data_IF_111611083681
#
_entry.id   IF_111611083681
#
_cell.length_a   1.000
_cell.length_b   1.000
_cell.length_c   1.000
_cell.angle_alpha   90.00
_cell.angle_beta   90.00
_cell.angle_gamma   90.00
#
_symmetry.space_group_name_H-M   'P 1'
#
loop_
_entity.id
_entity.type
_entity.pdbx_description
1 polymer ?
#
# COMPACT_ATOMS: atom_id res chain seq x y z
N UNK A 1 -42.65 -0.05 5.69
CA UNK A 1 -43.88 -0.63 4.66
C UNK A 1 -44.94 -1.37 5.89
N UNK A 2 -44.01 -1.96 6.75
CA UNK A 2 -45.07 -3.03 7.29
C UNK A 2 -45.79 -2.63 8.30
N UNK A 3 -45.45 -1.55 9.51
CA UNK A 3 -46.42 -0.67 10.15
C UNK A 3 -47.57 0.14 9.57
N UNK A 4 -47.55 0.49 8.55
CA UNK A 4 -48.44 1.17 7.70
C UNK A 4 -49.87 0.43 7.59
N UNK A 5 -49.33 -0.53 7.10
CA UNK A 5 -50.37 -1.55 6.94
C UNK A 5 -50.79 -2.02 7.88
N UNK A 6 -50.34 -2.60 9.21
CA UNK A 6 -50.77 -3.04 10.14
C UNK A 6 -51.92 -1.55 11.33
N UNK A 7 -51.28 -0.43 10.79
CA UNK A 7 -52.10 0.74 11.34
C UNK A 7 -53.56 0.89 10.73
N UNK A 8 -53.37 0.60 8.92
CA UNK A 8 -54.63 0.60 8.65
C UNK A 8 -55.40 -0.62 8.89
N UNK A 9 -55.16 -2.24 8.76
CA UNK A 9 -55.60 -2.80 9.05
C UNK A 9 -56.11 -2.72 10.54
N UNK A 10 -55.51 -2.49 11.76
CA UNK A 10 -55.83 -1.82 12.89
C UNK A 10 -57.30 -0.63 12.78
N UNK A 11 -57.26 0.18 12.01
CA UNK A 11 -58.19 1.12 11.56
C UNK A 11 -59.42 0.45 11.15
N UNK A 12 -59.21 -0.93 9.83
CA UNK A 12 -60.53 -1.26 9.48
C UNK A 12 -61.88 -2.24 10.56
N UNK A 13 -60.52 -2.66 10.63
CA UNK A 13 -60.98 -4.26 12.71
C UNK A 13 -61.87 -3.00 13.33
N UNK A 14 -61.21 -2.05 13.63
CA UNK A 14 -62.17 -0.80 14.46
C UNK A 14 -63.50 -0.50 13.80
N UNK A 15 -63.42 0.09 12.65
CA UNK A 15 -64.32 0.22 12.07
C UNK A 15 -65.03 -1.23 11.98
N UNK A 16 -64.73 -2.05 11.25
CA UNK A 16 -65.75 -3.87 11.62
C UNK A 16 -66.78 -3.56 12.83
N UNK A 17 -65.75 -3.51 13.82
CA UNK A 17 -66.41 -3.68 15.08
C UNK A 17 -67.32 -2.59 15.64
N UNK A 18 -67.26 -1.59 15.48
CA UNK A 18 -68.42 -0.81 15.34
C UNK A 18 -69.91 -1.08 14.70
N UNK A 19 -69.59 -1.61 13.32
CA UNK A 19 -70.56 -1.56 12.72
C UNK A 19 -71.12 -2.85 12.43
N UNK A 20 -70.72 -3.86 13.19
CA UNK A 20 -70.81 -5.71 13.45
C UNK A 20 -71.35 -5.90 14.88
N UNK A 21 -70.53 -5.20 15.88
CA UNK A 21 -71.28 -5.39 17.39
C UNK A 21 -70.52 -6.39 17.66
N UNK A 22 -69.76 -7.07 17.09
CA UNK A 22 -69.40 -8.56 17.45
C UNK A 22 -68.04 -8.28 18.92
N UNK A 23 -68.32 -9.01 19.54
CA UNK A 23 -67.28 -8.77 20.75
C UNK A 23 -65.55 -9.22 20.31
N UNK A 24 -65.86 -10.42 19.29
CA UNK A 24 -64.61 -10.77 19.03
C UNK A 24 -63.69 -9.68 18.11
N UNK A 25 -64.17 -8.97 17.62
CA UNK A 25 -63.42 -7.84 16.47
C UNK A 25 -62.86 -6.59 17.84
N UNK A 26 -63.34 -6.70 18.79
CA UNK A 26 -63.30 -5.22 19.81
C UNK A 26 -62.45 -6.08 20.34
N UNK A 27 -62.02 -7.58 20.74
CA UNK A 27 -60.99 -8.07 21.41
C UNK A 27 -59.63 -7.83 20.48
N UNK A 28 -60.02 -8.37 19.41
CA UNK A 28 -58.94 -8.68 18.40
C UNK A 28 -58.68 -7.24 18.28
N UNK A 29 -59.06 -5.88 17.86
CA UNK A 29 -58.66 -4.52 17.77
C UNK A 29 -57.48 -4.38 19.00
N UNK A 30 -57.97 -4.89 20.17
CA UNK A 30 -57.22 -4.45 21.38
C UNK A 30 -55.87 -4.71 21.49
N UNK A 31 -55.55 -5.98 21.05
CA UNK A 31 -54.72 -6.97 21.07
C UNK A 31 -53.96 -6.31 20.24
N UNK A 32 -54.47 -6.29 19.07
CA UNK A 32 -53.76 -5.74 17.52
C UNK A 32 -52.84 -4.40 17.85
N UNK A 33 -53.29 -3.57 18.94
CA UNK A 33 -53.65 -1.79 18.67
C UNK A 33 -51.99 -2.21 20.64
N UNK A 34 -52.38 -2.72 21.21
CA UNK A 34 -51.72 -3.00 22.30
C UNK A 34 -50.43 -3.64 21.45
N UNK A 35 -50.25 -4.78 20.69
CA UNK A 35 -49.30 -4.79 19.98
C UNK A 35 -48.29 -4.15 19.50
N UNK A 36 -49.07 -2.95 18.65
CA UNK A 36 -48.74 -2.15 18.04
C UNK A 36 -47.54 -0.82 19.15
N UNK A 37 -48.54 -0.83 20.29
CA UNK A 37 -48.01 0.01 20.91
C UNK A 37 -46.68 -0.69 21.67
N UNK A 38 -46.59 -1.79 22.01
CA UNK A 38 -45.53 -2.45 22.64
C UNK A 38 -44.48 -2.82 21.60
N UNK A 39 -44.72 -2.67 20.42
CA UNK A 39 -43.38 -2.65 19.13
C UNK A 39 -42.53 -1.48 19.36
N UNK A 40 -43.78 -1.03 19.07
CA UNK A 40 -43.23 0.61 18.99
C UNK A 40 -42.60 1.58 20.29
N UNK A 41 -42.60 1.10 21.18
CA UNK A 41 -41.92 1.53 22.61
C UNK A 41 -40.40 0.05 22.79
N UNK A 42 -40.70 -0.76 22.65
CA UNK A 42 -39.67 -1.80 21.77
C UNK A 42 -38.51 -1.58 21.00
N UNK A 43 -39.16 -1.02 20.19
CA UNK A 43 -38.35 -0.53 19.08
C UNK A 43 -37.15 0.67 19.71
N UNK A 44 -38.34 1.48 19.90
CA UNK A 44 -37.28 2.97 20.44
C UNK A 44 -36.08 2.55 21.97
N UNK A 45 -36.93 1.76 22.34
CA UNK A 45 -35.50 1.20 23.26
C UNK A 45 -34.34 0.14 22.88
N UNK A 46 -34.70 -0.19 21.87
CA UNK A 46 -33.51 -1.39 21.65
C UNK A 46 -32.45 -0.96 21.39
N UNK A 47 -31.98 -0.03 20.44
CA UNK A 47 -30.39 0.84 20.54
C UNK A 47 -30.42 1.46 21.40
N UNK A 48 -31.04 1.88 22.31
CA UNK A 48 -30.36 2.85 23.73
C UNK A 48 -29.55 2.08 24.89
N UNK A 49 -28.93 2.95 25.37
CA UNK A 49 -27.52 2.23 25.85
C UNK A 49 -26.60 1.22 25.32
N UNK A 50 -26.21 0.91 24.13
CA UNK A 50 -25.56 0.20 23.42
C UNK A 50 -24.12 1.17 23.48
N UNK A 51 -22.80 1.03 23.51
CA UNK A 51 -21.80 1.63 22.62
C UNK A 51 -20.84 0.44 22.10
N UNK A 52 -20.48 1.17 21.01
CA UNK A 52 -19.79 0.35 19.96
C UNK A 52 -18.30 0.68 20.07
N UNK A 53 -17.19 -0.49 20.51
CA UNK A 53 -15.61 0.41 20.74
C UNK A 53 -14.98 -0.39 19.46
N UNK A 54 -14.25 -0.10 18.23
CA UNK A 54 -13.85 -0.55 17.30
C UNK A 54 -12.09 -0.33 17.91
N UNK A 55 -11.65 -1.32 18.09
CA UNK A 55 -9.91 -1.06 18.15
C UNK A 55 -9.09 -1.69 16.89
N UNK A 56 -8.39 -0.59 16.13
CA UNK A 56 -7.75 -0.99 14.86
C UNK A 56 -6.27 -1.04 15.21
N UNK A 57 -5.70 -2.35 14.38
CA UNK A 57 -4.43 -2.56 15.39
C UNK A 57 -2.97 -1.30 14.82
N UNK A 58 -3.38 -1.20 13.50
CA UNK A 58 -2.67 -0.30 12.12
C UNK A 58 -3.82 0.29 11.60
N UNK A 59 -3.00 1.72 11.63
CA UNK A 59 -3.68 2.94 10.89
C UNK A 59 -2.81 2.87 9.09
N UNK A 60 -2.06 2.10 9.73
CA UNK A 60 -1.08 1.63 8.27
C UNK A 60 -0.67 0.22 7.67
N UNK A 61 -1.33 -0.35 6.52
CA UNK A 61 -0.57 -1.53 6.23
C UNK A 61 -0.28 -1.94 4.63
N UNK A 62 0.06 -2.97 4.75
CA UNK A 62 0.95 -3.39 3.11
C UNK A 62 -0.23 -3.92 1.94
N UNK A 63 0.08 -3.65 1.15
CA UNK A 63 -0.82 -4.61 -0.09
C UNK A 63 -0.49 -5.55 0.48
N UNK A 64 -1.33 -6.87 0.50
CA UNK A 64 -0.95 -8.47 0.75
C UNK A 64 -0.99 -8.78 2.10
N UNK A 65 -1.08 -7.69 3.09
CA UNK A 65 -1.66 -7.93 4.82
C UNK A 65 -2.84 -8.30 4.99
N UNK A 66 -3.43 -8.45 6.05
CA UNK A 66 -4.47 -8.85 6.36
C UNK A 66 -4.77 -7.53 7.61
N UNK A 67 -5.49 -6.73 7.33
CA UNK A 67 -5.99 -5.57 8.69
C UNK A 67 -6.97 -6.77 9.84
N UNK A 68 -6.27 -6.49 10.56
CA UNK A 68 -6.95 -7.15 11.44
C UNK A 68 -7.52 -5.80 12.84
N UNK A 69 -8.93 -5.97 12.71
CA UNK A 69 -9.73 -5.57 13.77
C UNK A 69 -9.86 -6.45 15.06
N UNK A 70 -10.65 -5.45 16.03
CA UNK A 70 -11.28 -5.81 16.70
C UNK A 70 -12.82 -4.80 17.60
N UNK A 71 -13.90 -5.61 17.04
CA UNK A 71 -14.88 -5.12 17.15
C UNK A 71 -15.71 -5.75 18.66
N UNK A 72 -16.17 -4.46 19.89
CA UNK A 72 -17.08 -4.77 20.72
C UNK A 72 -18.02 -4.09 21.10
N UNK A 73 -19.37 -4.53 20.90
CA UNK A 73 -20.22 -4.13 21.55
C UNK A 73 -21.25 -4.48 22.82
N UNK A 74 -21.60 -3.54 23.56
CA UNK A 74 -22.04 -3.39 24.63
C UNK A 74 -23.00 -2.77 25.13
N UNK A 75 -23.85 -3.63 25.68
CA UNK A 75 -25.07 -3.29 26.15
C UNK A 75 -25.25 -2.81 27.73
N UNK A 76 -25.32 -1.30 28.06
CA UNK A 76 -25.35 -0.83 29.25
C UNK A 76 -26.74 -1.13 29.81
N UNK A 77 -28.06 -0.68 29.27
CA UNK A 77 -29.43 -1.16 29.36
C UNK A 77 -29.51 -1.77 30.58
N UNK A 78 -30.76 -2.06 31.47
CA UNK A 78 -31.34 -3.02 32.06
C UNK A 78 -32.30 -4.38 30.91
N UNK A 79 -32.28 -3.48 30.08
CA UNK A 79 -32.96 -4.74 28.75
C UNK A 79 -32.58 -5.40 27.97
N UNK A 80 -32.56 -7.11 27.95
CA UNK A 80 -31.79 -7.68 26.67
C UNK A 80 -32.44 -7.32 25.45
N UNK A 81 -31.10 -6.96 24.56
CA UNK A 81 -31.22 -7.14 23.17
C UNK A 81 -31.44 -7.73 22.23
N UNK A 82 -33.05 -8.14 21.70
CA UNK A 82 -32.91 -9.71 21.03
C UNK A 82 -32.00 -9.45 20.01
N UNK A 83 -32.08 -8.61 19.51
CA UNK A 83 -31.18 -8.30 17.91
C UNK A 83 -30.65 -7.44 17.54
N UNK A 84 -29.30 -6.90 17.48
CA UNK A 84 -28.37 -5.84 16.97
C UNK A 84 -27.69 -6.43 15.93
N UNK A 85 -28.20 -5.56 14.39
CA UNK A 85 -26.79 -5.77 13.31
C UNK A 85 -25.96 -4.59 12.98
N UNK A 86 -24.97 -5.20 13.27
CA UNK A 86 -23.96 -4.09 13.08
C UNK A 86 -23.53 -4.23 11.51
N UNK A 87 -23.43 -3.06 10.82
CA UNK A 87 -23.26 -3.17 9.46
C UNK A 87 -22.27 -1.75 9.14
N UNK A 88 -21.02 -2.51 8.53
CA UNK A 88 -20.09 -1.58 8.25
C UNK A 88 -19.87 -1.20 6.73
N UNK A 89 -19.82 0.35 6.97
CA UNK A 89 -19.66 1.58 5.57
C UNK A 89 -17.98 1.88 5.09
N UNK A 90 -16.77 0.81 5.55
CA UNK A 90 -16.15 1.21 5.05
C UNK A 90 -15.84 1.01 3.79
N UNK A 91 -15.01 1.72 3.12
CA UNK A 91 -14.39 2.00 1.38
C UNK A 91 -13.31 0.71 1.33
N UNK A 92 -12.40 -0.03 2.25
CA UNK A 92 -11.75 -1.11 1.62
C UNK A 92 -12.06 -2.34 0.94
N UNK A 93 -11.85 -2.48 0.08
CA UNK A 93 -12.02 -3.26 -1.31
C UNK A 93 -12.10 -4.76 -0.44
N UNK A 94 -13.31 -5.42 -0.53
CA UNK A 94 -13.26 -6.66 -0.31
C UNK A 94 -13.60 -6.46 1.22
N UNK A 95 -13.64 -5.75 2.17
CA UNK A 95 -14.52 -5.36 3.51
C UNK A 95 -16.10 -5.51 2.81
N UNK A 96 -16.11 -6.39 4.02
CA UNK A 96 -17.83 -6.46 4.15
C UNK A 96 -18.25 -7.21 5.56
N UNK A 97 -18.63 -6.41 6.36
CA UNK A 97 -18.55 -6.92 7.75
C UNK A 97 -20.68 -6.61 8.40
N UNK A 98 -21.42 -7.41 8.31
CA UNK A 98 -22.57 -7.42 8.67
C UNK A 98 -22.58 -8.73 9.85
N UNK A 99 -23.03 -8.25 11.02
CA UNK A 99 -23.43 -9.41 11.94
C UNK A 99 -24.52 -8.56 13.06
N UNK A 100 -24.86 -10.22 13.21
CA UNK A 100 -26.25 -9.77 14.08
C UNK A 100 -25.44 -10.51 15.40
N UNK A 101 -26.07 -9.76 16.49
CA UNK A 101 -26.08 -10.22 17.88
C UNK A 101 -27.02 -10.01 18.71
N UNK A 102 -27.10 -11.12 19.82
CA UNK A 102 -28.37 -10.43 20.47
C UNK A 102 -27.22 -10.46 22.19
N UNK A 103 -27.40 -9.27 23.16
CA UNK A 103 -27.61 -8.89 24.22
C UNK A 103 -28.06 -8.74 25.36
N UNK A 104 -27.46 -9.93 26.31
CA UNK A 104 -28.13 -9.58 27.55
C UNK A 104 -28.35 -8.06 28.38
N UNK A 105 -29.27 -7.78 29.10
CA UNK A 105 -28.94 -6.73 30.30
C UNK A 105 -26.68 -6.77 30.44
N UNK A 106 -26.54 -5.38 30.65
CA UNK A 106 -25.04 -5.45 30.64
C UNK A 106 -24.02 -6.24 30.43
N UNK A 107 -24.38 -6.97 29.23
CA UNK A 107 -23.89 -8.23 28.59
C UNK A 107 -22.56 -7.31 27.36
N UNK A 108 -21.53 -7.79 26.77
CA UNK A 108 -21.25 -7.51 26.06
C UNK A 108 -19.99 -8.47 24.98
N UNK A 109 -20.05 -8.23 23.50
CA UNK A 109 -19.47 -9.57 23.07
C UNK A 109 -18.61 -8.65 22.35
N UNK A 110 -17.95 -9.83 22.00
CA UNK A 110 -16.10 -9.02 21.16
C UNK A 110 -16.29 -10.20 19.95
N UNK A 111 -16.04 -9.75 18.79
CA UNK A 111 -15.35 -10.95 17.74
C UNK A 111 -13.83 -10.23 16.98
N UNK A 112 -12.71 -10.49 16.41
CA UNK A 112 -12.13 -10.40 15.56
C UNK A 112 -12.61 -10.38 13.73
N UNK A 113 -12.33 -9.26 13.20
CA UNK A 113 -12.38 -9.05 11.91
C UNK A 113 -10.84 -9.28 10.84
N UNK A 114 -10.72 -10.11 10.11
CA UNK A 114 -9.92 -10.09 9.30
C UNK A 114 -10.09 -9.80 7.92
N UNK A 115 -9.60 -8.62 7.29
CA UNK A 115 -9.50 -8.16 5.89
C UNK A 115 -8.33 -7.74 5.10
N UNK A 116 -8.64 -8.67 3.77
CA UNK A 116 -6.86 -8.80 3.04
C UNK A 116 -7.12 -7.16 2.24
N UNK A 117 -5.87 -6.52 2.83
CA UNK A 117 -5.70 -5.17 2.05
C UNK A 117 -5.53 -5.98 0.59
N UNK A 118 -6.24 -5.52 -0.24
CA UNK A 118 -5.39 -6.10 -1.85
C UNK A 118 -5.12 -5.01 -2.71
N UNK A 119 -5.64 -3.49 -2.40
CA UNK A 119 -5.23 -2.49 -3.51
C UNK A 119 -4.46 -1.33 -2.37
N UNK A 120 -3.58 -0.88 -2.68
CA UNK A 120 -2.84 0.14 -2.27
C UNK A 120 -3.87 1.48 -2.54
N UNK A 121 -3.30 2.66 -1.45
CA UNK A 121 -4.07 3.28 -1.49
C UNK A 121 -4.82 3.91 -0.26
N UNK A 122 -5.36 5.29 0.09
CA UNK A 122 -6.34 5.64 1.17
C UNK A 122 -7.91 5.50 1.30
N UNK A 123 -8.27 4.19 2.47
CA UNK A 123 -9.36 4.08 2.47
C UNK A 123 -10.04 4.58 4.45
N UNK A 124 -11.21 4.50 4.16
CA UNK A 124 -12.18 5.06 5.39
C UNK A 124 -12.16 3.42 5.68
N UNK A 125 -12.34 3.37 7.57
CA UNK A 125 -12.45 2.41 7.81
C UNK A 125 -13.81 2.99 8.89
N UNK A 126 -15.29 2.83 8.56
CA UNK A 126 -16.31 3.10 9.26
C UNK A 126 -17.11 3.75 8.07
N UNK A 127 -17.99 4.48 8.53
CA UNK A 127 -18.92 4.46 9.93
C UNK A 127 -19.54 3.46 10.19
N UNK A 128 -20.21 2.72 11.36
CA UNK A 128 -20.65 1.72 11.71
C UNK A 128 -22.15 1.89 11.46
N UNK A 129 -23.23 1.64 10.92
CA UNK A 129 -24.89 1.43 11.48
C UNK A 129 -25.33 0.15 11.78
N UNK A 130 -25.70 0.82 13.43
CA UNK A 130 -26.49 -0.27 14.10
C UNK A 130 -28.13 -0.25 14.02
N UNK A 131 -28.38 -1.14 13.33
CA UNK A 131 -29.90 -1.83 13.05
C UNK A 131 -30.86 -2.82 13.88
N UNK A 132 -31.67 -2.49 14.54
CA UNK A 132 -32.35 -3.07 15.53
C UNK A 132 -34.19 -2.98 14.96
N UNK A 133 -34.72 -3.34 15.86
CA UNK A 133 -36.22 -3.17 15.64
C UNK A 133 -36.82 -4.30 16.75
N UNK A 134 -38.15 -3.74 16.64
CA UNK A 134 -39.06 -4.76 16.99
C UNK A 134 -39.20 -6.35 16.77
N UNK A 135 -39.09 -7.20 18.02
CA UNK A 135 -39.73 -8.48 16.90
C UNK A 135 -40.62 -9.38 16.14
N UNK A 136 -41.66 -8.58 15.71
CA UNK A 136 -42.14 -8.33 14.13
C UNK A 136 -42.07 -7.79 13.16
N UNK A 137 -41.05 -6.77 13.23
CA UNK A 137 -40.52 -6.19 12.03
C UNK A 137 -41.08 -4.92 11.48
N UNK A 138 -41.70 -4.21 12.40
CA UNK A 138 -43.06 -3.42 11.92
C UNK A 138 -42.31 -2.15 12.13
N UNK A 139 -41.37 -1.83 13.08
CA UNK A 139 -40.53 -0.67 13.36
C UNK A 139 -39.10 -1.11 13.67
N UNK A 140 -38.02 -0.64 12.37
CA UNK A 140 -37.24 -0.50 12.30
C UNK A 140 -36.35 0.50 12.38
N UNK A 141 -34.93 0.30 13.52
CA UNK A 141 -34.58 1.54 13.77
C UNK A 141 -33.47 1.75 13.44
N UNK A 142 -32.32 2.55 13.04
CA UNK A 142 -31.21 2.78 12.76
C UNK A 142 -30.52 4.03 13.14
N UNK A 143 -29.44 3.83 14.01
CA UNK A 143 -28.12 4.71 14.76
C UNK A 143 -26.87 4.63 14.29
N UNK A 144 -26.24 5.20 13.78
CA UNK A 144 -25.05 5.77 12.96
C UNK A 144 -24.02 5.90 13.82
N UNK A 145 -23.01 5.28 14.15
CA UNK A 145 -21.99 5.26 14.98
C UNK A 145 -20.98 6.15 14.00
N UNK A 146 -20.46 7.65 14.17
CA UNK A 146 -19.83 8.38 13.54
C UNK A 146 -18.00 8.18 13.45
N UNK A 147 -17.55 6.99 14.14
CA UNK A 147 -16.46 6.80 14.05
C UNK A 147 -15.86 6.19 12.66
N UNK A 148 -15.04 7.06 12.24
CA UNK A 148 -14.34 6.93 11.22
C UNK A 148 -12.73 6.56 11.59
N UNK A 149 -11.94 6.59 10.65
CA UNK A 149 -10.24 6.32 10.27
C UNK A 149 -9.86 6.09 9.33
N UNK A 150 -9.02 6.85 8.96
CA UNK A 150 -8.37 6.85 7.58
C UNK A 150 -7.14 5.11 7.94
N UNK A 151 -7.37 4.61 6.55
CA UNK A 151 -6.21 4.00 6.40
C UNK A 151 -5.59 3.60 5.48
N UNK A 152 -4.06 3.73 5.79
CA UNK A 152 -3.08 4.04 4.16
C UNK A 152 -2.49 2.69 3.95
N UNK A 153 -3.04 2.22 2.85
CA UNK A 153 -1.77 1.05 2.57
C UNK A 153 -1.32 1.27 1.73
N UNK A 154 0.05 1.02 2.00
CA UNK A 154 1.09 0.92 1.26
C UNK A 154 1.51 -0.04 -0.09
N UNK A 155 1.85 0.00 -0.75
CA UNK A 155 2.52 -0.92 -1.70
C UNK A 155 3.45 -2.27 -1.10
N UNK A 156 3.08 -3.05 -1.93
CA UNK A 156 4.20 -4.22 -1.01
C UNK A 156 5.75 -3.56 -1.76
N UNK A 157 6.50 -4.53 -0.80
CA UNK A 157 7.48 -4.54 -0.97
C UNK A 157 8.60 -5.91 -0.69
N UNK A 158 9.10 -6.11 -1.34
CA UNK A 158 9.99 -7.52 -1.80
C UNK A 158 11.23 -7.22 -1.37
N UNK A 159 11.71 -8.64 -0.98
CA UNK A 159 13.17 -8.59 -0.91
C UNK A 159 14.10 -8.68 -2.29
N UNK A 160 14.67 -7.88 -2.21
CA UNK A 160 15.62 -7.43 -3.58
C UNK A 160 17.48 -8.02 -3.35
N UNK A 161 17.72 -9.02 -2.08
CA UNK A 161 18.79 -9.11 -1.90
C UNK A 161 19.71 -9.65 -2.99
N UNK A 162 19.07 -10.36 -4.19
CA UNK A 162 19.66 -10.82 -5.55
C UNK A 162 20.27 -9.87 -6.76
N UNK A 163 19.25 -8.78 -5.98
CA UNK A 163 20.06 -7.38 -6.99
C UNK A 163 21.18 -6.91 -6.73
N UNK A 164 21.68 -6.16 -8.33
CA UNK A 164 22.97 -5.47 -8.29
C UNK A 164 23.08 -4.91 -8.86
N UNK A 165 23.90 -3.36 -8.95
CA UNK A 165 23.87 -2.44 -9.80
C UNK A 165 25.38 -3.27 -9.90
N UNK A 166 25.20 -2.44 -11.49
CA UNK A 166 26.47 -2.90 -12.29
C UNK A 166 27.97 -1.92 -11.89
N UNK A 167 28.71 -2.70 -12.02
CA UNK A 167 30.18 -1.67 -11.19
C UNK A 167 30.23 -1.30 -12.24
N UNK A 168 30.36 0.21 -12.65
CA UNK A 168 31.09 1.55 -13.36
C UNK A 168 32.58 1.11 -13.18
N UNK A 169 33.13 0.97 -14.16
CA UNK A 169 35.20 0.76 -14.32
C UNK A 169 35.20 2.62 -14.41
N UNK A 170 35.54 3.14 -13.02
CA UNK A 170 35.87 4.73 -13.38
C UNK A 170 37.05 4.72 -14.33
N UNK A 171 36.87 5.58 -15.72
CA UNK A 171 38.52 5.27 -16.10
C UNK A 171 39.76 6.26 -14.90
N UNK A 172 40.58 5.64 -14.55
CA UNK A 172 41.46 5.54 -13.43
C UNK A 172 41.39 4.28 -12.25
N UNK A 173 40.27 3.40 -12.55
CA UNK A 173 41.05 2.03 -12.00
C UNK A 173 40.28 1.96 -10.18
N UNK A 174 39.60 2.58 -9.87
CA UNK A 174 39.26 2.41 -8.55
C UNK A 174 37.57 1.91 -8.65
N UNK A 175 37.35 1.21 -9.01
CA UNK A 175 36.20 0.22 -8.88
C UNK A 175 35.33 0.27 -7.68
N UNK A 176 34.13 1.33 -7.21
CA UNK A 176 33.56 1.46 -6.10
C UNK A 176 33.31 -0.13 -5.67
N UNK A 177 33.83 -1.22 -5.32
CA UNK A 177 33.38 -2.44 -4.91
C UNK A 177 34.73 -2.98 -3.51
N UNK A 178 35.31 -2.35 -3.00
CA UNK A 178 35.86 -3.01 -1.88
C UNK A 178 35.02 -3.37 -0.93
N UNK A 179 34.26 -4.61 -1.11
CA UNK A 179 33.67 -5.02 -0.33
C UNK A 179 35.16 -5.07 1.01
N UNK A 180 34.74 -4.36 1.82
CA UNK A 180 35.63 -4.31 3.55
C UNK A 180 34.40 -4.94 3.81
N UNK A 181 34.90 -6.27 4.53
CA UNK A 181 34.47 -6.76 5.51
C UNK A 181 34.75 -6.45 6.93
N UNK A 182 35.73 -5.30 7.16
CA UNK A 182 35.80 -4.77 8.39
C UNK A 182 35.41 -3.60 8.49
N UNK A 183 34.16 -2.73 9.27
CA UNK A 183 34.47 -1.61 9.49
C UNK A 183 35.66 -1.52 10.03
N UNK A 184 36.99 -0.91 9.18
CA UNK A 184 37.98 -0.45 9.14
C UNK A 184 37.37 1.31 9.89
N UNK A 185 38.03 2.18 10.92
CA UNK A 185 37.92 3.20 11.49
C UNK A 185 38.91 4.19 10.50
N UNK A 186 38.69 3.88 9.31
CA UNK A 186 39.84 4.63 8.50
C UNK A 186 38.73 5.96 7.98
N UNK A 187 39.97 6.82 9.48
CA UNK A 187 40.38 8.04 9.28
C UNK A 187 40.50 8.67 7.94
N UNK A 188 39.78 9.53 7.12
CA UNK A 188 40.26 9.35 6.02
C UNK A 188 41.45 10.35 6.12
N UNK A 189 41.81 11.76 7.44
CA UNK A 189 42.94 12.12 8.01
C UNK A 189 42.80 12.66 8.80
N UNK A 190 43.35 13.43 9.47
CA UNK A 190 43.38 13.98 11.17
C UNK A 190 43.61 15.73 10.61
N UNK A 191 43.09 16.57 11.06
CA UNK A 191 43.40 17.98 11.24
C UNK A 191 43.22 18.80 12.18
N UNK A 192 43.22 19.49 12.62
CA UNK A 192 43.73 20.62 13.46
C UNK A 192 42.34 20.65 13.88
N UNK A 193 42.29 20.71 15.27
CA UNK A 193 41.24 20.88 15.93
C UNK A 193 40.64 22.51 15.75
N UNK A 194 39.32 22.64 15.37
CA UNK A 194 38.96 24.41 15.45
C UNK A 194 38.05 24.17 16.52
N UNK A 195 37.78 25.68 17.26
CA UNK A 195 36.53 25.86 17.94
C UNK A 195 34.87 25.75 17.41
N UNK A 196 34.11 24.53 18.19
CA UNK A 196 33.06 24.17 17.33
C UNK A 196 33.19 22.32 17.43
N UNK A 197 34.48 21.44 16.90
CA UNK A 197 34.48 20.32 16.84
C UNK A 197 34.02 19.63 18.24
N UNK A 198 33.24 18.41 17.83
CA UNK A 198 33.28 17.50 19.11
C UNK A 198 34.21 16.97 19.44
N UNK A 199 34.32 16.92 21.30
CA UNK A 199 35.70 16.50 21.73
C UNK A 199 35.29 14.93 21.46
N UNK A 200 34.48 14.00 21.07
CA UNK A 200 34.36 12.33 20.95
C UNK A 200 35.04 12.19 20.22
N UNK A 201 35.80 13.43 18.51
CA UNK A 201 36.12 13.13 17.86
C UNK A 201 37.51 13.29 17.80
N UNK A 202 38.27 13.57 18.83
CA UNK A 202 39.49 13.70 19.13
C UNK A 202 40.31 12.60 18.82
N UNK A 203 41.43 12.52 18.04
CA UNK A 203 42.52 11.30 17.73
C UNK A 203 43.50 11.41 18.75
N UNK A 204 43.48 11.14 19.73
CA UNK A 204 44.48 11.32 20.85
C UNK A 204 45.70 10.70 20.17
N UNK A 205 46.00 9.60 19.57
CA UNK A 205 47.02 8.91 19.32
C UNK A 205 47.98 9.92 18.43
N UNK A 206 47.16 10.93 17.54
CA UNK A 206 47.99 11.66 16.71
C UNK A 206 48.29 13.30 17.58
N UNK A 207 47.58 13.56 18.32
CA UNK A 207 47.15 14.73 18.72
C UNK A 207 49.04 14.40 19.99
N UNK A 208 48.96 13.23 20.61
CA UNK A 208 50.21 13.31 21.18
C UNK A 208 51.44 12.81 20.35
N UNK A 209 51.39 13.03 18.79
CA UNK A 209 52.37 13.28 18.40
C UNK A 209 52.74 14.43 17.78
N UNK A 210 51.73 15.00 17.60
CA UNK A 210 51.75 16.73 17.14
C UNK A 210 51.90 17.81 18.09
N UNK A 211 51.50 17.18 19.46
CA UNK A 211 51.28 18.03 20.45
C UNK A 211 50.45 19.87 20.33
N UNK A 212 49.74 18.96 19.37
CA UNK A 212 47.97 20.26 19.07
C UNK A 212 47.39 19.21 18.93
N UNK A 213 46.08 19.65 19.55
CA UNK A 213 44.60 19.01 19.61
C UNK A 213 43.96 18.61 17.94
N UNK A 214 44.33 17.26 17.82
CA UNK A 214 43.70 16.64 16.16
C UNK A 214 42.09 16.07 16.02
N UNK A 215 41.17 16.42 15.13
CA UNK A 215 40.04 15.69 15.14
C UNK A 215 40.31 14.79 14.04
N UNK A 216 39.71 13.70 14.34
CA UNK A 216 39.42 12.62 13.26
C UNK A 216 38.37 13.26 12.09
N UNK A 217 39.01 13.41 10.83
CA UNK A 217 38.37 13.28 9.77
C UNK A 217 37.34 12.33 9.04
N UNK A 218 36.35 12.05 9.38
CA UNK A 218 35.61 11.10 8.83
C UNK A 218 34.91 11.38 6.98
N UNK A 219 35.92 11.38 5.73
CA UNK A 219 35.18 11.14 4.54
C UNK A 219 33.93 10.24 5.02
N UNK A 220 32.81 11.14 4.89
CA UNK A 220 31.64 10.45 3.90
C UNK A 220 31.99 9.54 3.38
N UNK A 221 32.01 8.70 2.87
CA UNK A 221 32.00 7.63 1.73
C UNK A 221 31.09 8.25 0.95
N UNK A 222 31.35 8.82 -0.22
CA UNK A 222 30.11 9.84 -1.36
C UNK A 222 29.27 8.25 -1.80
N UNK A 223 28.55 8.11 -1.23
CA UNK A 223 27.38 6.72 -1.08
C UNK A 223 26.93 7.18 -2.50
N UNK A 224 26.78 6.73 -3.51
CA UNK A 224 26.24 7.21 -5.19
C UNK A 224 24.95 7.48 -4.88
N UNK A 225 24.15 8.22 -5.26
CA UNK A 225 22.87 8.80 -5.25
C UNK A 225 22.21 7.86 -5.78
N UNK A 226 20.89 7.46 -4.89
CA UNK A 226 20.18 6.51 -6.38
C UNK A 226 18.38 7.29 -6.78
N UNK A 227 18.42 7.71 -7.56
CA UNK A 227 17.57 7.97 -7.84
C UNK A 227 16.67 7.05 -9.03
N UNK A 228 15.65 6.66 -8.27
CA UNK A 228 14.23 6.15 -8.58
C UNK A 228 13.61 6.94 -9.91
N UNK A 229 13.21 6.56 -11.09
CA UNK A 229 12.44 7.04 -12.10
C UNK A 229 11.44 6.26 -12.31
N UNK A 230 10.15 6.32 -11.58
CA UNK A 230 8.98 5.57 -11.71
C UNK A 230 7.91 6.80 -13.14
N UNK A 231 8.02 5.64 -13.77
CA UNK A 231 7.11 6.43 -15.21
C UNK A 231 5.63 5.75 -14.83
N UNK A 232 4.80 6.82 -14.81
CA UNK A 232 3.25 6.82 -14.46
C UNK A 232 2.48 7.29 -15.83
N UNK A 233 3.39 7.75 -16.95
CA UNK A 233 2.55 8.16 -18.17
C UNK A 233 1.44 7.17 -18.34
N UNK A 234 -0.02 7.33 -18.25
CA UNK A 234 -0.82 6.43 -18.86
C UNK A 234 -1.06 5.88 -19.98
N UNK A 235 -0.43 5.74 -20.97
CA UNK A 235 -0.64 5.50 -21.85
C UNK A 235 -0.07 4.48 -22.12
N UNK A 236 1.74 4.10 -21.07
CA UNK A 236 2.00 2.56 -21.10
C UNK A 236 1.73 2.04 -20.42
N UNK A 237 0.57 2.06 -19.49
CA UNK A 237 -0.04 1.44 -18.56
C UNK A 237 -1.15 0.41 -18.48
N UNK A 238 -1.29 -0.75 -18.64
CA UNK A 238 -2.49 -1.89 -18.84
C UNK A 238 -2.31 -2.59 -17.30
N UNK A 239 -3.66 -2.76 -17.29
CA UNK A 239 -3.89 -3.60 -16.73
C UNK A 239 -4.79 -5.12 -17.53
N UNK A 240 -3.82 -6.05 -16.26
CA UNK A 240 -4.19 -7.83 -16.66
C UNK A 240 -5.39 -8.27 -17.02
N UNK A 241 -5.42 -8.75 -18.65
CA UNK A 241 -7.09 -9.15 -18.74
C UNK A 241 -7.18 -10.73 -18.25
N UNK A 242 -6.49 -11.37 -17.78
CA UNK A 242 -6.67 -12.59 -17.38
C UNK A 242 -6.20 -12.73 -15.73
N UNK A 243 -6.76 -12.81 -14.74
CA UNK A 243 -6.68 -12.49 -13.31
C UNK A 243 -5.99 -14.31 -13.29
N UNK A 244 -5.01 -14.20 -12.34
CA UNK A 244 -4.93 -16.01 -11.70
C UNK A 244 -6.52 -15.83 -11.59
N UNK A 245 -6.75 -17.80 -11.26
CA UNK A 245 -7.92 -17.90 -10.70
C UNK A 245 -8.30 -17.79 -9.33
N UNK A 246 -9.78 -17.08 -8.86
CA UNK A 246 -9.68 -16.78 -7.60
C UNK A 246 -9.98 -17.76 -6.75
N UNK A 247 -8.64 -17.50 -5.59
CA UNK A 247 -8.08 -18.39 -4.52
C UNK A 247 -9.16 -17.67 -3.76
N UNK A 248 -10.25 -18.56 -3.50
CA UNK A 248 -11.15 -17.87 -1.75
C UNK A 248 -9.92 -17.39 -1.20
N UNK A 249 -9.79 -15.92 -0.63
CA UNK A 249 -9.26 -15.59 0.20
C UNK A 249 -9.47 -15.84 1.69
N UNK A 250 -11.06 -16.44 1.59
CA UNK A 250 -11.28 -16.88 2.97
C UNK A 250 -10.93 -18.20 3.58
N UNK A 251 -10.37 -19.07 2.58
CA UNK A 251 -9.68 -20.26 2.10
C UNK A 251 -8.36 -20.44 2.50
N UNK A 252 -7.34 -19.33 2.10
CA UNK A 252 -5.94 -19.36 1.91
C UNK A 252 -6.00 -19.03 3.66
N UNK A 253 -6.44 -18.61 4.15
CA UNK A 253 -5.81 -17.86 5.76
C UNK A 253 -6.59 -19.25 6.58
N UNK A 254 -6.99 -20.28 6.19
CA UNK A 254 -6.87 -21.40 6.89
C UNK A 254 -5.70 -22.08 6.99
N UNK A 255 -5.17 -21.88 6.21
CA UNK A 255 -3.59 -23.36 6.17
C UNK A 255 -2.15 -22.31 5.98
N UNK A 256 -2.23 -21.04 6.06
CA UNK A 256 -0.85 -20.53 6.60
C UNK A 256 -0.37 -20.30 5.06
N UNK A 257 -0.75 -20.68 3.71
CA UNK A 257 -0.46 -20.77 3.07
C UNK A 257 -0.40 -19.40 2.31
N UNK A 258 0.80 -18.78 2.37
CA UNK A 258 0.97 -16.56 1.96
C UNK A 258 0.54 -16.81 0.21
N UNK A 259 -0.67 -16.23 -0.06
CA UNK A 259 -1.05 -15.89 -1.32
C UNK A 259 0.28 -15.16 -1.96
N UNK A 260 0.77 -15.49 -3.09
CA UNK A 260 1.54 -15.24 -4.06
C UNK A 260 1.34 -13.56 -4.08
N UNK A 261 2.25 -12.73 -4.23
CA UNK A 261 2.09 -11.06 -4.45
C UNK A 261 1.42 -10.74 -5.95
N UNK A 262 1.76 -11.71 -7.15
CA UNK A 262 1.21 -11.64 -7.91
C UNK A 262 -0.24 -11.56 -8.26
N UNK A 263 -0.83 -12.08 -7.52
CA UNK A 263 -2.16 -11.68 -6.91
C UNK A 263 -3.03 -10.97 -6.90
N UNK A 264 -2.01 -9.50 -6.23
CA UNK A 264 -2.68 -8.48 -5.73
C UNK A 264 -2.46 -7.29 -6.80
N UNK A 265 -1.25 -7.95 -7.61
CA UNK A 265 -0.69 -6.93 -8.79
C UNK A 265 -1.53 -7.38 -9.92
N UNK A 266 -2.48 -6.10 -10.36
CA UNK A 266 -3.40 -6.41 -11.51
C UNK A 266 -3.01 -5.93 -12.60
N UNK A 267 -1.89 -4.92 -12.68
CA UNK A 267 -1.73 -4.23 -13.56
C UNK A 267 -0.14 -3.91 -13.73
N UNK A 268 0.43 -3.01 -15.34
CA UNK A 268 1.86 -2.87 -14.65
C UNK A 268 2.15 -1.75 -13.87
N UNK A 269 0.87 -0.66 -13.21
CA UNK A 269 0.93 0.27 -12.82
C UNK A 269 1.62 -0.36 -11.77
N UNK A 270 0.59 -1.19 -10.90
CA UNK A 270 1.05 -2.02 -9.42
C UNK A 270 2.05 -2.88 -9.11
N UNK A 271 2.83 -3.44 -10.37
CA UNK A 271 4.27 -4.43 -10.47
C UNK A 271 5.38 -2.99 -10.74
N UNK A 272 4.82 -1.78 -11.31
CA UNK A 272 5.88 -0.09 -11.35
C UNK A 272 5.94 0.41 -10.12
N UNK A 273 5.04 0.33 -9.39
CA UNK A 273 4.60 1.14 -7.55
C UNK A 273 5.59 0.07 -7.10
N UNK A 274 5.24 -1.09 -6.60
CA UNK A 274 5.80 -2.14 -6.21
C UNK A 274 7.60 -2.27 -6.36
N UNK A 275 7.66 -2.00 -7.69
CA UNK A 275 9.29 -2.09 -7.72
C UNK A 275 9.93 -1.23 -7.33
N UNK A 276 9.13 -0.07 -7.48
CA UNK A 276 9.68 1.44 -6.95
C UNK A 276 10.46 1.16 -5.47
N UNK A 277 9.24 0.81 -5.07
CA UNK A 277 8.85 0.56 -3.30
C UNK A 277 9.65 -0.25 -3.03
N UNK A 278 10.31 -1.61 -3.67
CA UNK A 278 11.13 -2.52 -3.27
C UNK A 278 12.68 -2.09 -3.43
N UNK A 279 12.99 -1.45 -4.42
CA UNK A 279 14.24 -0.63 -4.74
C UNK A 279 14.48 0.34 -3.40
N UNK A 280 13.56 1.27 -3.58
CA UNK A 280 13.77 2.18 -2.10
C UNK A 280 14.14 1.65 -1.31
N UNK A 281 13.43 0.47 -0.79
CA UNK A 281 13.98 -0.90 0.68
C UNK A 281 15.03 -0.97 0.54
N UNK A 282 15.00 -1.50 -0.14
CA UNK A 282 16.54 -2.23 -0.88
C UNK A 282 17.81 -1.24 -0.72
N UNK A 283 17.92 -0.27 -1.27
CA UNK A 283 18.72 0.79 -1.11
C UNK A 283 19.00 2.08 0.42
N UNK A 284 17.50 1.96 1.05
CA UNK A 284 18.11 2.43 2.27
C UNK A 284 18.43 1.92 3.19
N UNK A 285 17.77 0.05 3.48
CA UNK A 285 18.60 -0.70 4.04
C UNK A 285 19.85 -0.96 4.10
N UNK A 286 20.42 -0.39 2.88
CA UNK A 286 21.95 -0.36 2.98
C UNK A 286 22.33 0.77 3.06
N UNK A 287 21.80 1.66 3.58
CA UNK A 287 22.10 2.89 4.03
C UNK A 287 22.61 4.00 3.12
N UNK A 288 22.01 3.83 1.58
CA UNK A 288 21.73 4.92 0.95
C UNK A 288 21.04 5.77 0.61
N UNK A 289 21.60 7.27 -0.25
CA UNK A 289 20.86 8.12 -0.69
C UNK A 289 19.69 7.95 -1.50
N UNK A 290 18.55 7.86 -1.34
CA UNK A 290 17.18 7.34 -2.07
C UNK A 290 17.13 8.70 -2.30
N UNK A 291 16.26 8.95 -3.67
CA UNK A 291 15.50 9.83 -4.24
C UNK A 291 14.23 9.61 -5.17
N UNK A 292 13.26 9.83 -5.32
CA UNK A 292 12.07 9.26 -6.25
C UNK A 292 11.34 10.64 -7.57
N UNK A 293 11.85 10.21 -8.84
CA UNK A 293 11.15 10.98 -9.59
C UNK A 293 10.01 10.72 -10.30
N UNK A 294 8.36 10.86 -10.50
CA UNK A 294 7.07 10.58 -10.84
C UNK A 294 6.61 11.17 -11.80
N UNK A 295 6.44 10.86 -13.39
CA UNK A 295 5.73 11.53 -14.47
C UNK A 295 4.21 11.63 -14.24
N UNK A 296 3.47 11.51 -13.25
CA UNK A 296 2.22 11.10 -13.41
C UNK A 296 1.43 12.72 -13.33
N UNK A 297 0.32 13.16 -13.03
CA UNK A 297 -0.92 13.79 -13.20
C UNK A 297 0.04 14.99 -12.88
N UNK A 298 0.32 14.91 -11.59
CA UNK A 298 1.05 15.79 -10.94
C UNK A 298 2.56 15.70 -10.54
N UNK A 299 3.55 15.94 -11.38
CA UNK A 299 5.16 15.17 -11.62
C UNK A 299 5.36 15.67 -10.22
N UNK A 300 6.21 14.89 -9.67
CA UNK A 300 6.93 15.28 -7.95
C UNK A 300 8.37 14.53 -8.18
N UNK A 301 9.06 15.03 -7.94
CA UNK A 301 10.55 14.72 -7.05
C UNK A 301 10.73 15.02 -5.99
N UNK A 302 10.87 13.67 -5.22
CA UNK A 302 10.96 13.58 -3.99
C UNK A 302 12.98 13.37 -3.72
N UNK A 303 13.62 14.30 -3.07
CA UNK A 303 15.01 14.67 -3.33
C UNK A 303 15.50 13.28 -2.55
N UNK A 304 16.81 13.24 -2.36
CA UNK A 304 17.74 12.07 -1.76
C UNK A 304 17.60 12.43 -0.28
N UNK A 305 17.67 11.15 0.31
CA UNK A 305 17.71 11.28 1.86
C UNK A 305 18.25 9.62 1.67
N UNK A 306 18.21 9.35 3.03
CA UNK A 306 17.77 8.25 3.52
C UNK A 306 17.84 7.84 4.64
N UNK A 307 17.83 6.73 5.48
CA UNK A 307 16.92 5.90 6.63
C UNK A 307 15.31 5.72 6.88
N UNK A 308 14.82 5.73 7.41
CA UNK A 308 13.51 5.20 7.46
C UNK A 308 12.34 6.04 7.59
N UNK A 309 12.61 7.56 8.06
CA UNK A 309 12.06 8.50 6.89
C UNK A 309 11.40 8.59 5.98
N UNK A 310 12.71 8.98 4.81
CA UNK A 310 13.09 8.47 3.40
C UNK A 310 11.83 7.68 2.92
N UNK A 311 11.71 6.23 3.65
CA UNK A 311 11.29 5.54 3.55
C UNK A 311 9.72 5.42 3.53
N UNK A 312 9.51 5.68 4.80
CA UNK A 312 7.57 6.31 4.96
C UNK A 312 7.57 7.50 3.82
N UNK A 313 7.82 8.39 3.61
CA UNK A 313 8.05 9.16 2.79
C UNK A 313 7.66 9.19 1.34
N UNK A 314 8.17 7.94 1.05
CA UNK A 314 8.14 7.40 -0.34
C UNK A 314 7.04 6.05 -0.36
N UNK A 315 7.06 5.67 0.50
CA UNK A 315 6.17 4.46 0.35
C UNK A 315 4.40 5.75 0.95
N UNK A 316 4.02 6.65 1.48
CA UNK A 316 2.93 7.43 1.65
C UNK A 316 2.80 7.96 0.38
N UNK A 317 3.65 8.52 -0.27
CA UNK A 317 3.43 8.96 -1.88
C UNK A 317 2.82 7.85 -2.71
N UNK A 318 4.18 6.64 -3.32
CA UNK A 318 3.14 5.17 -3.94
C UNK A 318 2.62 4.77 -3.80
N UNK A 319 1.40 5.06 -2.35
CA UNK A 319 0.56 4.71 -1.85
C UNK A 319 -0.51 5.62 -2.44
N UNK A 320 -0.29 6.18 -2.98
CA UNK A 320 -1.74 7.50 -3.19
C UNK A 320 -1.60 7.54 -4.91
N UNK A 321 -0.24 7.51 -5.62
CA UNK A 321 -0.08 7.85 -6.76
C UNK A 321 -0.45 6.93 -7.89
N UNK A 322 -1.15 6.95 -8.84
CA UNK A 322 -1.72 6.82 -9.79
C UNK A 322 -0.98 7.14 -11.32
N UNK A 323 -0.87 6.08 -12.44
CA UNK A 323 -0.60 6.09 -14.02
C UNK A 323 -1.58 6.86 -14.79
N UNK A 324 -1.69 8.26 -14.41
CA UNK A 324 -2.12 9.23 -14.72
C UNK A 324 -1.92 10.24 -15.14
N UNK A 325 -0.31 9.93 -15.97
CA UNK A 325 0.30 11.03 -16.23
C UNK A 325 0.13 11.05 -17.81
N UNK A 326 0.64 12.23 -18.39
CA UNK A 326 0.40 12.80 -19.66
C UNK A 326 1.87 13.30 -20.43
N UNK A 327 2.83 13.32 -19.44
CA UNK A 327 4.39 13.68 -19.91
C UNK A 327 5.03 12.20 -20.03
N UNK A 328 5.63 12.63 -21.05
CA UNK A 328 6.76 11.34 -21.43
C UNK A 328 7.94 10.95 -20.98
N UNK A 329 8.21 9.92 -20.77
CA UNK A 329 9.48 9.76 -19.81
C UNK A 329 10.44 10.53 -20.07
N UNK A 330 11.00 10.74 -21.48
CA UNK A 330 12.05 10.98 -21.95
C UNK A 330 11.78 12.63 -21.49
N UNK A 331 11.63 13.39 -21.46
CA UNK A 331 11.24 14.60 -21.20
C UNK A 331 11.07 14.87 -20.05
N UNK A 332 10.67 13.75 -18.60
CA UNK A 332 11.15 14.21 -17.35
C UNK A 332 12.42 13.99 -17.16
N UNK A 333 12.69 12.95 -17.63
CA UNK A 333 14.70 12.80 -17.49
C UNK A 333 15.22 13.91 -17.62
N UNK A 334 14.60 14.54 -19.04
CA UNK A 334 15.53 15.86 -19.41
C UNK A 334 15.60 17.11 -18.33
N UNK A 335 14.17 17.27 -17.99
CA UNK A 335 13.95 18.19 -16.86
C UNK A 335 14.50 17.80 -15.90
N UNK A 336 14.60 16.50 -15.44
CA UNK A 336 15.33 16.21 -13.90
C UNK A 336 16.78 16.22 -13.82
N UNK A 337 17.68 16.18 -15.42
CA UNK A 337 18.89 15.72 -15.73
C UNK A 337 19.86 16.88 -15.10
N UNK A 338 19.97 17.66 -14.13
CA UNK A 338 20.31 18.66 -13.62
C UNK A 338 20.50 17.99 -12.34
N UNK A 339 19.71 16.63 -11.78
CA UNK A 339 19.64 16.56 -10.33
C UNK A 339 20.80 15.22 -10.59
N UNK A 340 21.20 14.79 -11.53
CA UNK A 340 21.86 13.25 -11.82
C UNK A 340 23.54 13.86 -12.03
N UNK A 341 23.74 13.63 -10.84
CA UNK A 341 25.71 14.13 -10.92
C UNK A 341 26.47 12.39 -11.26
N UNK A 342 27.56 12.76 -12.05
CA UNK A 342 28.41 11.52 -12.44
C UNK A 342 28.22 10.25 -11.02
N UNK A 343 28.40 10.15 -9.76
CA UNK A 343 28.27 9.89 -8.77
C UNK A 343 27.10 9.15 -8.86
N UNK A 344 25.75 9.62 -9.34
CA UNK A 344 24.30 8.92 -8.96
C UNK A 344 24.41 7.87 -9.87
N UNK A 345 23.24 7.04 -9.99
CA UNK A 345 22.66 5.84 -10.34
C UNK A 345 21.57 6.27 -10.61
N UNK A 346 21.41 6.07 -11.80
CA UNK A 346 19.71 6.48 -11.65
C UNK A 346 19.25 5.11 -12.46
N UNK A 347 18.11 4.43 -11.79
CA UNK A 347 17.08 3.39 -12.05
C UNK A 347 15.46 4.01 -12.76
N UNK A 348 15.69 3.62 -13.48
CA UNK A 348 14.44 3.85 -14.61
C UNK A 348 12.96 2.45 -14.31
N UNK A 349 12.15 2.31 -13.69
CA UNK A 349 11.66 1.78 -13.86
C UNK A 349 10.01 2.46 -14.74
N UNK A 350 9.63 1.45 -15.95
CA UNK A 350 8.97 1.83 -17.44
C UNK A 350 8.30 0.57 -18.04
N UNK A 351 7.10 0.58 -18.21
CA UNK A 351 6.33 -0.18 -18.82
C UNK A 351 6.22 0.29 -20.53
N UNK A 352 7.18 1.54 -20.92
CA UNK A 352 6.97 2.16 -22.03
C UNK A 352 7.60 1.38 -23.02
N UNK A 353 7.76 1.41 -24.38
CA UNK A 353 8.58 0.67 -25.63
C UNK A 353 8.74 2.12 -26.35
N UNK A 354 8.69 3.09 -25.84
CA UNK A 354 9.62 4.14 -26.87
C UNK A 354 11.00 4.00 -26.53
N UNK A 355 11.29 4.36 -27.94
CA UNK A 355 12.99 4.58 -27.77
C UNK A 355 13.47 5.36 -27.40
N UNK A 356 13.09 6.90 -27.39
CA UNK A 356 13.20 8.13 -26.95
C UNK A 356 13.67 8.49 -25.56
N UNK A 357 13.13 7.79 -24.49
CA UNK A 357 14.12 8.10 -23.30
C UNK A 357 15.08 7.06 -23.37
N UNK A 358 15.17 5.99 -23.84
CA UNK A 358 16.42 5.17 -23.95
C UNK A 358 17.69 6.03 -24.53
N UNK A 359 17.72 6.55 -25.90
CA UNK A 359 18.25 7.99 -26.03
C UNK A 359 18.75 8.70 -24.97
N UNK A 360 17.86 9.30 -24.29
CA UNK A 360 18.38 10.43 -23.01
C UNK A 360 19.15 9.56 -22.30
N UNK A 361 19.00 8.40 -21.89
CA UNK A 361 19.83 7.70 -20.69
C UNK A 361 21.06 7.33 -21.33
N UNK A 362 21.41 6.63 -22.60
CA UNK A 362 22.51 7.27 -23.61
C UNK A 362 23.59 7.81 -23.10
N UNK A 363 23.10 9.20 -23.55
CA UNK A 363 23.55 10.42 -23.11
C UNK A 363 24.09 10.52 -21.29
N UNK A 364 23.27 10.15 -20.21
CA UNK A 364 23.47 10.52 -18.96
C UNK A 364 24.60 9.14 -18.69
N UNK A 365 24.16 8.10 -19.27
CA UNK A 365 25.58 6.94 -19.18
C UNK A 365 27.21 7.78 -19.73
N UNK A 366 26.67 8.14 -20.93
CA UNK A 366 28.24 9.27 -21.21
C UNK A 366 28.62 10.29 -20.42
N UNK A 367 27.89 10.65 -20.03
CA UNK A 367 28.14 12.00 -18.64
C UNK A 367 28.75 11.46 -17.11
N UNK A 368 28.39 9.70 -17.58
CA UNK A 368 29.04 8.58 -16.21
C UNK A 368 28.11 8.82 -15.51
N UNK A 369 26.82 8.84 -15.61
CA UNK A 369 25.82 8.76 -14.71
C UNK A 369 25.85 7.09 -14.46
N UNK A 370 25.63 5.99 -13.58
CA UNK A 370 25.51 4.74 -13.80
C UNK A 370 23.49 4.66 -13.95
N UNK A 371 23.40 3.87 -14.89
CA UNK A 371 22.16 3.76 -15.53
C UNK A 371 21.63 2.45 -15.80
N UNK A 372 20.26 2.09 -15.23
CA UNK A 372 20.07 0.49 -15.00
C UNK A 372 18.37 0.89 -15.56
N UNK A 373 17.78 0.17 -16.15
CA UNK A 373 16.06 -0.17 -16.37
C UNK A 373 15.25 -1.31 -15.93
N UNK A 374 14.45 -1.05 -15.10
CA UNK A 374 13.54 -2.27 -14.84
C UNK A 374 12.58 -1.81 -15.64
N UNK A 375 12.39 -2.88 -17.02
CA UNK A 375 11.03 -2.72 -17.88
C UNK A 375 10.34 -3.99 -17.79
N UNK A 376 8.85 -3.28 -17.54
CA UNK A 376 7.96 -4.32 -17.48
C UNK A 376 7.14 -4.53 -18.88
N UNK A 377 7.10 -6.18 -19.20
CA UNK A 377 6.93 -6.16 -20.41
C UNK A 377 5.29 -5.85 -20.35
N UNK A 378 4.46 -5.45 -20.95
CA UNK A 378 3.22 -5.05 -20.96
C UNK A 378 2.27 -6.16 -21.91
N UNK A 379 3.33 -6.72 -22.82
CA UNK A 379 2.48 -7.41 -23.90
C UNK A 379 2.07 -8.80 -22.50
N UNK A 380 2.58 -9.16 -21.61
CA UNK A 380 2.13 -10.04 -20.85
C UNK A 380 0.98 -9.87 -20.11
N UNK A 381 0.46 -8.71 -19.84
CA UNK A 381 -0.57 -8.38 -19.42
C UNK A 381 -1.89 -8.12 -20.04
N UNK A 382 -2.41 -8.07 -20.98
CA UNK A 382 -3.46 -8.04 -22.29
C UNK A 382 -2.84 -7.76 -23.79
N UNK A 383 -1.52 -7.99 -24.21
CA UNK A 383 -0.99 -7.49 -25.29
C UNK A 383 -0.68 -6.46 -25.44
N UNK A 384 0.02 -5.65 -24.62
CA UNK A 384 0.65 -4.18 -25.00
C UNK A 384 1.58 -4.74 -25.97
N UNK A 385 2.50 -3.48 -26.28
CA UNK A 385 3.66 -3.69 -27.70
C UNK A 385 4.84 -4.80 -26.75
N UNK A 386 5.28 -5.34 -27.67
CA UNK A 386 6.56 -6.23 -26.98
C UNK A 386 7.51 -5.67 -26.65
N UNK A 387 8.23 -5.68 -25.74
CA UNK A 387 9.75 -4.50 -25.29
C UNK A 387 10.64 -4.89 -25.84
N UNK A 388 11.20 -6.27 -26.89
CA UNK A 388 11.69 -6.53 -27.23
C UNK A 388 12.96 -5.75 -27.87
N UNK A 389 12.45 -4.83 -28.68
CA UNK A 389 13.60 -4.23 -29.75
C UNK A 389 13.76 -3.09 -28.46
N UNK A 390 13.22 -2.10 -27.55
CA UNK A 390 13.77 -1.42 -26.32
C UNK A 390 14.74 -2.28 -25.89
N UNK A 391 14.66 -3.72 -25.12
CA UNK A 391 15.54 -4.33 -25.06
C UNK A 391 16.73 -4.71 -25.27
N UNK A 392 16.61 -4.96 -27.16
CA UNK A 392 18.17 -4.76 -27.31
C UNK A 392 18.73 -4.00 -27.83
N UNK A 393 17.92 -3.04 -28.14
CA UNK A 393 18.45 -1.14 -28.17
C UNK A 393 19.30 -0.53 -27.05
N UNK A 394 19.18 -1.00 -25.31
CA UNK A 394 19.56 -1.01 -24.39
C UNK A 394 20.48 -1.93 -24.26
N UNK A 395 20.84 -3.15 -24.65
CA UNK A 395 21.59 -4.28 -24.87
C UNK A 395 23.24 -3.49 -25.81
N UNK A 396 22.38 -3.49 -26.68
CA UNK A 396 23.62 -2.75 -27.63
C UNK A 396 24.35 -1.43 -26.87
N UNK A 397 23.85 -0.92 -26.14
CA UNK A 397 24.27 0.52 -25.80
C UNK A 397 24.80 -0.03 -24.33
N UNK A 398 24.94 -1.31 -23.64
CA UNK A 398 25.42 -1.89 -22.81
C UNK A 398 24.82 -1.36 -21.09
N UNK A 399 23.27 -0.67 -21.39
CA UNK A 399 22.73 -0.36 -20.44
C UNK A 399 22.20 -1.87 -20.01
N UNK A 400 22.28 -1.97 -18.51
CA UNK A 400 21.70 -3.39 -17.73
C UNK A 400 20.29 -2.75 -17.33
N UNK A 401 19.44 -3.99 -17.94
CA UNK A 401 18.05 -4.41 -18.08
C UNK A 401 17.34 -5.83 -17.82
N UNK A 402 16.75 -5.30 -16.78
CA UNK A 402 15.96 -6.11 -15.68
C UNK A 402 14.50 -6.41 -16.26
N UNK A 403 13.87 -7.29 -16.84
CA UNK A 403 12.35 -7.46 -17.62
C UNK A 403 11.51 -8.00 -16.40
N UNK A 404 10.72 -7.28 -15.78
CA UNK A 404 9.26 -8.10 -15.52
C UNK A 404 8.24 -8.25 -15.93
N UNK A 405 7.86 -9.56 -15.97
CA UNK A 405 6.77 -10.32 -16.82
C UNK A 405 5.38 -10.42 -15.47
N UNK A 406 4.01 -10.54 -16.58
CA UNK A 406 3.15 -10.71 -15.19
C UNK A 406 2.70 -12.36 -14.74
N UNK A 407 3.10 -11.90 -13.29
CA UNK A 407 2.75 -13.42 -12.62
C UNK A 407 4.50 -14.04 -12.24
N UNK A 408 4.85 -12.96 -12.83
CA UNK A 408 6.51 -13.17 -11.60
C UNK A 408 6.82 -12.26 -10.33
N UNK A 409 7.78 -13.85 -10.10
CA UNK A 409 8.11 -13.43 -8.90
C UNK A 409 9.07 -12.04 -8.86
N UNK A 410 8.96 -10.81 -7.92
CA UNK A 410 9.66 -9.42 -8.55
C UNK A 410 11.05 -9.85 -7.95
N UNK A 411 11.23 -10.26 -6.85
CA UNK A 411 12.46 -10.44 -6.02
C UNK A 411 13.86 -11.08 -7.14
N UNK A 412 13.12 -12.90 -7.75
CA UNK A 412 13.66 -13.80 -8.68
C UNK A 412 14.25 -12.56 -9.92
N UNK A 413 13.01 -12.05 -10.42
CA UNK A 413 13.16 -11.75 -11.77
C UNK A 413 14.08 -9.99 -11.41
N UNK A 414 14.37 -9.65 -10.50
CA UNK A 414 15.69 -8.60 -10.87
C UNK A 414 16.68 -8.97 -10.38
N UNK A 415 16.41 -10.32 -9.61
CA UNK A 415 17.93 -10.95 -9.65
C UNK A 415 18.85 -11.62 -10.75
N UNK A 416 18.00 -11.58 -12.06
CA UNK A 416 18.89 -12.35 -13.14
C UNK A 416 18.52 -11.10 -14.60
N UNK A 417 20.01 -10.53 -14.94
CA UNK A 417 19.72 -9.37 -15.97
C UNK A 417 19.24 -10.06 -17.16
N UNK A 418 18.20 -9.50 -18.21
CA UNK A 418 17.69 -9.69 -19.37
C UNK A 418 18.53 -10.39 -20.22
N UNK A 419 19.42 -9.47 -20.46
CA UNK A 419 21.07 -10.06 -21.69
C UNK A 419 21.27 -11.12 -21.43
N UNK A 420 21.52 -11.86 -20.17
CA UNK A 420 21.84 -12.99 -19.66
C UNK A 420 20.96 -14.11 -20.38
N UNK A 421 19.79 -14.13 -20.25
CA UNK A 421 18.80 -14.88 -21.35
C UNK A 421 18.60 -15.20 -22.55
N UNK A 422 19.58 -14.61 -23.65
CA UNK A 422 19.70 -15.02 -24.78
C UNK A 422 20.80 -16.13 -24.83
N UNK A 423 21.66 -15.98 -23.53
CA UNK A 423 23.19 -16.93 -24.21
C UNK A 423 22.56 -18.22 -23.38
N UNK A 424 21.35 -18.95 -23.02
CA UNK A 424 21.39 -20.19 -22.58
C UNK A 424 20.42 -21.11 -22.99
N UNK A 425 19.50 -20.75 -24.50
CA UNK A 425 19.38 -21.52 -25.35
C UNK A 425 20.10 -21.84 -26.74
N UNK A 426 20.72 -22.56 -26.44
CA UNK A 426 21.18 -23.21 -27.72
C UNK A 426 22.38 -24.10 -27.23
N UNK A 427 21.97 -25.20 -26.61
CA UNK A 427 22.98 -26.80 -27.07
C UNK A 427 21.94 -27.59 -27.29
N UNK A 428 22.20 -28.49 -28.17
CA UNK A 428 21.60 -29.69 -28.77
C UNK A 428 20.83 -30.71 -28.03
#
# INVERSE_FOLDING_TARGET
MNALKLAVLIVVVLVLAELSRWDVLEKVFFVLAGLFVVAFIWSRLSLRGLVVTRETQADRAQVGQALVERLRIQNLSRLAKLWVELIDHSDVPGHRMSRVVHLRPRDSTRWRVETWCSRRGRFRVGPLTLQSGDPFGLFPVRRLVPYVHELLVYPATVDLSGFRLPVGELPGGNSLQRRTQFVTPNAAGVREYLPGDAFNRIAWAATARTGQLMVKEFELDPTADVWIVLDLEARHHVRAGHHLPPLDPRAAGRGGEELPLAFWLDSTEEYAVTTAASLARHFLDQNRNVGLITNNSQPTTIPTDRGGRQMVKILEFLAVVRADGTQPLAETLLAEGGNFDRNSTVIVVTPSTDEQWAQVLMNLSARGVGVVVVLIESSTFNGGESSLMVVSDLAAIGIPTYLLKYGDDIGRALATQAATMGAVRTTP
#
